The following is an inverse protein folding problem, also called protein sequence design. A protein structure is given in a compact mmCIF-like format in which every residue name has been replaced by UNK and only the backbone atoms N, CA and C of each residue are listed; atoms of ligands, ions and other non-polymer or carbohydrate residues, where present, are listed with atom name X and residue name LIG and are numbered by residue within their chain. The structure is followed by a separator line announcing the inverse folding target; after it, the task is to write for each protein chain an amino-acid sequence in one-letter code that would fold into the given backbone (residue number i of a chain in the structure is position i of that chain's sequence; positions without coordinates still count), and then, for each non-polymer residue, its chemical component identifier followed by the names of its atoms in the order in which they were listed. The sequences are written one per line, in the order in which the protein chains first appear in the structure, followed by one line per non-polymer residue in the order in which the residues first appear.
data_IF_602600530597
#
_entry.id   IF_602600530597
#
_cell.length_a   1.000
_cell.length_b   1.000
_cell.length_c   1.000
_cell.angle_alpha   90.00
_cell.angle_beta   90.00
_cell.angle_gamma   90.00
#
_symmetry.space_group_name_H-M   'P 1'
#
loop_
_entity.id
_entity.type
_entity.pdbx_description
1 polymer ?
#
# COMPACT_ATOMS: atom_id res chain seq x y z
N UNK A 1 -18.99 -24.58 -30.15
CA UNK A 1 -17.86 -24.68 -30.05
C UNK A 1 -17.68 -23.34 -30.70
N UNK A 2 -17.31 -22.53 -30.54
CA UNK A 2 -16.15 -22.06 -29.86
C UNK A 2 -14.67 -21.83 -30.61
N UNK A 3 -14.84 -20.47 -31.31
CA UNK A 3 -14.24 -19.29 -30.49
C UNK A 3 -14.89 -18.15 -30.44
N UNK A 4 -15.44 -17.11 -29.16
CA UNK A 4 -15.26 -15.90 -29.10
C UNK A 4 -14.02 -15.22 -29.71
N UNK A 5 -13.62 -14.84 -30.32
CA UNK A 5 -13.04 -13.84 -30.18
C UNK A 5 -12.94 -12.71 -29.14
N UNK A 6 -12.20 -12.78 -27.80
CA UNK A 6 -12.05 -12.03 -26.75
C UNK A 6 -11.65 -10.26 -27.35
N UNK A 7 -12.71 -9.37 -28.33
CA UNK A 7 -12.33 -8.59 -28.17
C UNK A 7 -11.93 -7.49 -27.08
N UNK A 8 -10.79 -7.76 -26.18
CA UNK A 8 -10.16 -6.77 -25.24
C UNK A 8 -8.82 -6.18 -25.94
N UNK A 9 -9.53 -5.51 -26.70
CA UNK A 9 -8.54 -4.39 -27.67
C UNK A 9 -7.47 -4.59 -26.15
N UNK A 10 -6.02 -4.76 -26.57
CA UNK A 10 -5.15 -4.51 -25.14
C UNK A 10 -4.76 -3.03 -25.59
N UNK A 11 -5.44 -2.03 -24.71
CA UNK A 11 -5.22 -0.66 -24.49
C UNK A 11 -4.65 -0.33 -23.38
N UNK A 12 -3.22 -0.42 -22.94
CA UNK A 12 -2.47 -0.89 -22.08
C UNK A 12 -3.09 0.57 -21.48
N UNK A 13 -3.90 0.86 -20.78
CA UNK A 13 -4.03 1.93 -19.49
C UNK A 13 -2.70 2.30 -18.85
N UNK A 14 -2.15 3.21 -19.56
CA UNK A 14 -1.12 4.05 -18.78
C UNK A 14 -2.01 4.89 -17.81
N UNK A 15 -1.83 4.41 -16.95
CA UNK A 15 -2.60 5.76 -15.77
C UNK A 15 -0.89 6.69 -15.56
N UNK A 16 -1.17 7.78 -16.13
CA UNK A 16 -0.22 8.52 -16.56
C UNK A 16 -0.84 9.64 -15.15
N UNK A 17 -0.17 9.55 -13.78
CA UNK A 17 0.16 10.20 -12.83
C UNK A 17 0.67 11.84 -13.51
N UNK A 18 -0.18 12.58 -12.91
CA UNK A 18 0.22 13.73 -13.81
C UNK A 18 0.75 15.13 -13.12
N UNK A 19 1.66 13.98 -12.05
CA UNK A 19 2.26 14.27 -10.21
C UNK A 19 3.14 14.49 -10.29
N UNK A 20 4.24 14.99 -11.21
CA UNK A 20 5.84 14.56 -11.29
C UNK A 20 5.91 15.71 -9.88
N UNK A 21 5.64 16.73 -9.69
CA UNK A 21 5.78 17.33 -8.66
C UNK A 21 5.23 17.46 -7.32
N UNK A 22 4.05 16.15 -7.05
CA UNK A 22 3.59 16.43 -6.09
C UNK A 22 3.99 14.78 -5.06
N UNK A 23 4.63 13.94 -6.26
CA UNK A 23 5.46 12.86 -5.67
C UNK A 23 6.86 13.03 -4.76
N UNK A 24 7.15 14.59 -5.32
CA UNK A 24 8.58 15.00 -4.94
C UNK A 24 8.46 15.32 -3.51
N UNK A 25 7.50 16.09 -2.92
CA UNK A 25 7.14 16.30 -2.00
C UNK A 25 6.40 15.27 -0.53
N UNK A 26 5.74 14.64 -1.48
CA UNK A 26 4.98 13.32 -0.63
C UNK A 26 6.74 12.41 -0.39
N UNK A 27 7.29 12.33 -1.46
CA UNK A 27 8.38 11.39 -1.08
C UNK A 27 9.66 12.03 0.18
N UNK A 28 9.85 13.05 -0.18
CA UNK A 28 10.81 13.95 0.94
C UNK A 28 10.13 14.05 2.28
N UNK A 29 8.69 14.13 2.53
CA UNK A 29 7.70 13.79 4.11
C UNK A 29 8.20 12.13 4.71
N UNK A 30 8.08 11.44 3.66
CA UNK A 30 7.87 10.03 3.94
C UNK A 30 9.15 9.56 4.46
N UNK A 31 10.70 10.44 3.60
CA UNK A 31 11.89 9.96 4.53
C UNK A 31 11.95 10.84 5.94
N UNK A 32 11.29 11.84 5.44
CA UNK A 32 11.39 12.61 7.08
C UNK A 32 10.71 12.26 8.15
N UNK A 33 9.71 11.43 8.07
CA UNK A 33 8.79 10.25 8.55
C UNK A 33 9.98 9.09 8.93
N UNK A 34 10.24 8.56 8.03
CA UNK A 34 11.01 7.19 8.59
C UNK A 34 12.46 7.63 9.22
N UNK A 35 13.10 9.02 9.29
CA UNK A 35 14.18 9.35 9.94
C UNK A 35 13.87 10.13 11.37
N UNK A 36 12.73 10.62 11.19
CA UNK A 36 11.95 10.28 12.92
C UNK A 36 11.31 9.43 13.40
N UNK A 37 11.56 8.50 13.27
CA UNK A 37 11.00 7.01 13.80
C UNK A 37 9.44 6.63 13.35
N UNK A 38 8.61 7.69 12.40
CA UNK A 38 7.14 7.85 12.63
C UNK A 38 6.56 6.48 11.51
N UNK A 39 7.19 5.42 11.69
CA UNK A 39 6.46 4.20 10.80
C UNK A 39 6.70 2.82 11.95
N UNK A 40 5.26 2.37 11.50
CA UNK A 40 5.29 1.02 12.00
C UNK A 40 6.07 -0.32 11.51
N UNK A 41 6.92 -1.10 12.48
CA UNK A 41 7.49 -2.40 11.94
C UNK A 41 6.35 -3.05 10.95
N UNK A 42 7.24 -3.97 10.59
CA UNK A 42 6.47 -4.97 9.46
C UNK A 42 6.17 -6.33 10.50
N UNK A 43 6.96 -6.29 11.62
CA UNK A 43 6.37 -7.63 12.28
C UNK A 43 5.00 -7.17 13.43
N UNK A 44 5.15 -5.88 13.93
CA UNK A 44 3.60 -5.35 14.33
C UNK A 44 2.49 -5.55 13.16
N UNK A 45 2.92 -4.80 12.27
CA UNK A 45 1.35 -5.17 11.39
C UNK A 45 1.22 -6.37 10.85
N UNK A 46 2.11 -7.76 10.78
CA UNK A 46 1.83 -8.70 10.28
C UNK A 46 1.33 -9.52 11.45
N UNK A 47 1.57 -9.30 12.86
CA UNK A 47 1.23 -9.62 14.05
C UNK A 47 -0.88 -9.33 14.03
N UNK A 48 -0.80 -8.08 14.07
CA UNK A 48 -2.16 -7.16 13.72
C UNK A 48 -2.97 -7.89 12.61
N UNK A 49 -2.47 -8.29 11.70
CA UNK A 49 -3.17 -9.10 10.69
C UNK A 49 -3.45 -10.20 10.72
N UNK A 50 -2.61 -10.84 11.47
CA UNK A 50 -3.10 -12.41 11.77
C UNK A 50 -3.73 -12.26 13.01
N UNK A 51 -4.22 -11.46 13.71
CA UNK A 51 -5.49 -11.69 14.89
C UNK A 51 -6.79 -11.06 14.27
N UNK A 52 -7.06 -10.88 12.96
CA UNK A 52 -8.25 -9.87 12.63
C UNK A 52 -9.27 -12.02 12.14
N UNK A 53 -9.98 -11.55 12.49
CA UNK A 53 -11.07 -12.76 12.80
C UNK A 53 -10.79 -13.56 13.58
N UNK A 54 -9.87 -13.69 14.75
CA UNK A 54 -9.98 -14.47 15.66
C UNK A 54 -10.58 -13.93 17.12
N UNK A 55 -11.02 -14.71 17.92
CA UNK A 55 -11.38 -14.33 19.60
C UNK A 55 -10.11 -13.25 19.92
N UNK A 56 -8.80 -13.10 19.55
CA UNK A 56 -8.23 -12.04 20.14
C UNK A 56 -7.78 -11.40 19.26
N UNK A 57 -8.57 -10.76 18.53
CA UNK A 57 -8.04 -9.27 17.71
C UNK A 57 -7.26 -8.42 18.29
N UNK A 58 -6.11 -8.07 17.75
CA UNK A 58 -5.38 -6.81 18.33
C UNK A 58 -5.56 -5.50 17.87
N UNK A 59 -5.20 -4.36 18.39
CA UNK A 59 -5.69 -2.78 18.15
C UNK A 59 -4.61 -2.82 16.81
N UNK A 60 -4.90 -1.99 15.92
CA UNK A 60 -3.76 -1.23 14.72
C UNK A 60 -2.58 -0.98 15.51
N UNK A 61 -0.91 -1.24 15.11
CA UNK A 61 0.13 -1.11 15.39
C UNK A 61 0.40 0.58 15.43
N UNK A 62 0.94 1.25 15.94
CA UNK A 62 1.36 2.90 16.19
C UNK A 62 2.74 2.84 15.87
N UNK A 63 2.95 4.28 15.57
CA UNK A 63 4.93 4.24 15.31
C UNK A 63 5.24 3.91 16.27
N UNK A 64 6.63 3.36 15.86
CA UNK A 64 7.54 2.55 17.28
C UNK A 64 6.76 1.22 18.11
N UNK A 65 5.81 0.60 17.35
CA UNK A 65 5.69 -0.94 18.06
C UNK A 65 6.80 -1.85 16.98
#
# INVERSE_FOLDING_TARGET
MSDPGNEFSEEAVVFVFEEAGELDAREQKAMADIDAGRFVTHEAVVRWLKSWGTDNELPPPKCGD
#
